data_IF_738303214228
#
_entry.id   IF_738303214228
#
_cell.length_a   1.000
_cell.length_b   1.000
_cell.length_c   1.000
_cell.angle_alpha   90.00
_cell.angle_beta   90.00
_cell.angle_gamma   90.00
#
_symmetry.space_group_name_H-M   'P 1'
#
loop_
_entity.id
_entity.type
_entity.pdbx_description
1 polymer ?
#
# COMPACT_ATOMS: atom_id res chain seq x y z
N UNK A 1 -32.81 -26.18 11.25
CA UNK A 1 -33.71 -25.92 10.14
C UNK A 1 -35.19 -24.93 10.36
N UNK A 2 -35.77 -24.09 10.06
CA UNK A 2 -35.08 -23.13 9.29
C UNK A 2 -36.05 -21.93 9.55
N UNK A 3 -36.01 -20.94 8.74
CA UNK A 3 -36.64 -19.75 8.72
C UNK A 3 -37.74 -18.57 9.74
N UNK A 4 -36.56 -17.88 10.28
CA UNK A 4 -36.41 -17.06 11.13
C UNK A 4 -35.58 -15.72 10.84
N UNK A 5 -34.34 -16.49 9.86
CA UNK A 5 -33.55 -15.21 9.75
C UNK A 5 -33.32 -14.30 8.28
N UNK A 6 -34.76 -13.74 8.30
CA UNK A 6 -34.84 -12.41 7.52
C UNK A 6 -35.70 -11.86 8.62
N UNK A 7 -35.29 -10.19 7.94
CA UNK A 7 -35.90 -8.82 8.23
C UNK A 7 -35.03 -8.93 9.86
N UNK A 8 -33.98 -8.04 10.17
CA UNK A 8 -33.69 -6.87 10.80
C UNK A 8 -32.49 -6.05 10.76
N UNK A 9 -31.92 -6.29 9.39
CA UNK A 9 -30.85 -4.97 9.45
C UNK A 9 -30.65 -4.27 7.56
N UNK A 10 -32.20 -3.94 7.62
CA UNK A 10 -32.47 -3.43 6.62
C UNK A 10 -32.06 -1.93 7.12
N UNK A 11 -31.00 -1.40 6.38
CA UNK A 11 -30.85 0.32 6.60
C UNK A 11 -29.59 0.65 6.30
N UNK A 12 -28.59 0.79 5.66
CA UNK A 12 -27.86 1.24 4.78
C UNK A 12 -27.41 1.13 3.59
N UNK A 13 -28.05 2.09 2.40
CA UNK A 13 -27.89 2.61 1.39
C UNK A 13 -27.10 3.57 1.12
N UNK A 14 -25.41 3.08 1.19
CA UNK A 14 -24.44 3.71 1.04
C UNK A 14 -24.19 3.69 -0.18
N UNK A 15 -24.58 4.40 -1.44
CA UNK A 15 -24.76 4.33 -3.21
C UNK A 15 -23.11 4.19 -3.06
N UNK A 16 -22.65 3.16 -3.79
CA UNK A 16 -21.39 3.25 -4.29
C UNK A 16 -21.26 3.55 -5.56
N UNK A 17 -20.36 5.12 -6.05
CA UNK A 17 -20.50 5.37 -7.19
C UNK A 17 -19.73 4.04 -7.77
N UNK A 18 -20.58 3.95 -9.51
CA UNK A 18 -19.89 2.91 -10.96
C UNK A 18 -19.16 3.78 -11.45
N UNK A 19 -17.67 4.40 -11.18
CA UNK A 19 -16.58 5.44 -11.58
C UNK A 19 -15.75 3.58 -12.16
N UNK A 20 -15.39 3.73 -13.40
CA UNK A 20 -15.38 2.60 -14.90
C UNK A 20 -13.86 1.81 -13.87
N UNK A 21 -13.46 0.94 -15.00
CA UNK A 21 -12.00 -0.06 -15.00
C UNK A 21 -10.97 1.02 -14.89
N UNK A 22 -10.82 1.67 -13.63
CA UNK A 22 -9.49 2.11 -12.91
C UNK A 22 -9.66 0.96 -11.84
N UNK A 23 -8.39 0.10 -12.24
CA UNK A 23 -7.99 -0.59 -10.97
C UNK A 23 -8.26 -0.12 -9.34
N UNK A 24 -8.88 -0.47 -8.86
CA UNK A 24 -8.88 0.43 -7.65
C UNK A 24 -8.63 -0.57 -6.82
N UNK A 25 -7.32 0.52 -6.15
CA UNK A 25 -6.25 -0.02 -5.27
C UNK A 25 -7.15 0.12 -4.29
N UNK A 26 -7.71 -0.76 -3.68
CA UNK A 26 -8.44 -0.58 -2.62
C UNK A 26 -7.64 0.49 -1.44
N UNK A 27 -8.66 0.98 -0.52
CA UNK A 27 -7.72 2.46 0.00
C UNK A 27 -7.20 1.13 1.35
N UNK A 28 -6.26 1.64 1.41
CA UNK A 28 -5.29 1.03 2.54
C UNK A 28 -5.75 1.17 3.73
N UNK A 29 -6.14 -0.06 4.46
CA UNK A 29 -6.17 0.22 6.11
C UNK A 29 -5.91 1.25 6.85
N UNK A 30 -6.59 1.68 7.33
CA UNK A 30 -5.66 2.87 8.80
C UNK A 30 -4.98 1.85 9.43
N UNK A 31 -3.80 3.16 9.55
CA UNK A 31 -2.06 2.17 10.78
C UNK A 31 -2.72 1.74 11.84
N UNK A 32 -3.58 2.78 12.68
CA UNK A 32 -4.22 2.01 13.77
C UNK A 32 -5.12 0.58 13.87
N UNK A 33 -6.08 0.46 12.42
CA UNK A 33 -6.16 -0.87 12.98
C UNK A 33 -5.71 -1.71 12.24
N UNK A 34 -4.41 -1.38 11.31
CA UNK A 34 -3.25 -2.51 11.40
C UNK A 34 -2.60 -3.09 12.87
N UNK A 35 -2.00 -1.77 13.39
CA UNK A 35 -1.67 -1.78 14.77
C UNK A 35 -2.27 -2.98 15.75
N UNK A 36 -3.97 -2.90 15.82
CA UNK A 36 -4.85 -3.55 16.63
C UNK A 36 -4.44 -5.18 15.94
N UNK A 37 -4.92 -5.12 14.73
CA UNK A 37 -4.91 -6.28 13.96
C UNK A 37 -3.48 -7.51 14.31
N UNK A 38 -2.38 -6.62 14.33
CA UNK A 38 -1.16 -7.62 14.46
C UNK A 38 -0.95 -8.37 16.08
N UNK A 39 -2.05 -8.45 16.80
CA UNK A 39 -1.95 -8.61 18.16
C UNK A 39 -2.41 -10.02 17.77
N UNK A 40 -3.75 -10.43 16.94
CA UNK A 40 -4.11 -11.75 16.91
C UNK A 40 -3.48 -12.38 15.68
N UNK A 41 -3.05 -11.85 14.64
CA UNK A 41 -2.62 -12.88 13.41
C UNK A 41 -1.11 -13.52 14.63
N UNK A 42 -1.01 -14.60 13.17
CA UNK A 42 -0.45 -15.66 13.24
C UNK A 42 0.90 -15.55 12.54
N UNK A 43 2.28 -15.93 12.85
CA UNK A 43 3.62 -15.68 12.37
C UNK A 43 3.18 -15.71 10.94
N UNK A 44 3.02 -16.54 10.22
CA UNK A 44 2.44 -16.83 9.00
C UNK A 44 1.63 -15.68 8.11
N UNK A 45 0.30 -15.44 9.21
CA UNK A 45 -0.45 -14.35 8.55
C UNK A 45 0.61 -12.57 8.53
N UNK A 46 0.96 -12.80 9.50
CA UNK A 46 2.30 -11.54 9.78
C UNK A 46 3.29 -11.74 8.36
N UNK A 47 3.65 -12.88 8.11
CA UNK A 47 4.98 -12.47 6.96
C UNK A 47 3.98 -12.79 5.90
N UNK A 48 3.22 -13.17 5.43
CA UNK A 48 2.10 -12.86 3.79
C UNK A 48 1.85 -10.87 4.06
N UNK A 49 1.86 -10.73 5.12
CA UNK A 49 0.83 -9.08 4.91
C UNK A 49 2.32 -8.83 4.67
N UNK A 50 3.10 -8.57 5.79
CA UNK A 50 4.40 -8.01 5.26
C UNK A 50 5.36 -8.18 3.75
N UNK A 51 5.16 -9.58 3.17
CA UNK A 51 5.96 -9.62 2.46
C UNK A 51 4.98 -8.73 1.22
N UNK A 52 3.40 -8.89 1.50
CA UNK A 52 2.53 -8.11 0.14
C UNK A 52 3.33 -7.29 -0.24
N UNK A 53 3.61 -5.96 1.43
CA UNK A 53 4.17 -4.49 1.69
C UNK A 53 5.35 -4.62 0.86
N UNK A 54 6.33 -5.35 0.87
CA UNK A 54 7.82 -5.68 0.43
C UNK A 54 7.69 -5.39 -0.82
N UNK A 55 6.57 -6.59 -1.86
CA UNK A 55 6.58 -6.52 -2.92
C UNK A 55 6.14 -5.24 -3.88
N UNK A 56 5.11 -4.73 -2.76
CA UNK A 56 4.55 -3.60 -3.77
C UNK A 56 5.60 -2.42 -3.55
N UNK A 57 6.22 -1.98 -2.05
CA UNK A 57 7.39 -1.36 -2.64
C UNK A 57 8.31 -1.61 -3.38
N UNK A 58 8.80 -2.42 -3.62
CA UNK A 58 9.82 -3.11 -4.57
C UNK A 58 8.99 -2.86 -6.14
N UNK A 59 7.72 -3.00 -6.95
CA UNK A 59 7.42 -2.35 -7.74
C UNK A 59 7.23 -1.12 -8.17
N UNK A 60 7.26 -0.15 -6.88
CA UNK A 60 6.88 1.08 -7.00
C UNK A 60 8.23 2.28 -7.05
N UNK A 61 9.34 1.44 -6.17
CA UNK A 61 10.61 2.18 -5.97
C UNK A 61 11.37 2.69 -6.98
N UNK A 62 11.46 1.51 -8.10
CA UNK A 62 11.69 2.57 -9.67
C UNK A 62 11.18 3.11 -10.11
N UNK A 63 9.95 2.89 -10.56
CA UNK A 63 9.05 3.72 -11.21
C UNK A 63 9.00 5.72 -10.51
N UNK A 64 9.09 5.23 -9.25
CA UNK A 64 9.16 6.78 -8.79
C UNK A 64 11.30 7.58 -9.04
N UNK A 65 11.86 6.66 -9.03
CA UNK A 65 13.39 6.77 -9.23
C UNK A 65 13.37 7.70 -10.68
N UNK A 66 12.75 6.81 -11.58
CA UNK A 66 12.20 7.23 -13.19
C UNK A 66 11.72 8.52 -12.97
N UNK A 67 10.90 8.80 -12.42
CA UNK A 67 9.81 10.06 -12.23
C UNK A 67 11.05 11.27 -11.95
N UNK A 68 11.59 11.05 -10.58
CA UNK A 68 12.36 11.83 -10.22
C UNK A 68 13.62 12.62 -11.15
N UNK A 69 14.41 11.27 -11.62
CA UNK A 69 15.19 11.26 -12.25
C UNK A 69 14.73 12.25 -13.85
N UNK A 70 13.57 12.09 -14.04
CA UNK A 70 12.61 12.83 -15.60
C UNK A 70 12.66 14.20 -14.61
N UNK A 71 11.78 14.29 -13.63
CA UNK A 71 11.81 16.00 -13.20
C UNK A 71 13.22 16.88 -13.35
N UNK A 72 13.97 15.94 -12.46
CA UNK A 72 16.18 16.52 -12.36
C UNK A 72 16.40 17.31 -14.00
N UNK A 73 16.09 16.12 -15.06
CA UNK A 73 16.37 16.35 -16.13
C UNK A 73 15.49 17.69 -16.82
N UNK A 74 14.19 17.66 -16.86
CA UNK A 74 13.42 18.53 -17.23
C UNK A 74 13.68 20.13 -16.68
N UNK A 75 13.39 20.01 -15.72
CA UNK A 75 13.80 20.97 -14.92
C UNK A 75 15.36 21.82 -14.78
N UNK A 76 16.58 21.24 -15.50
CA UNK A 76 17.42 21.41 -16.05
C UNK A 76 17.57 21.99 -17.49
N UNK A 77 16.35 21.78 -18.18
CA UNK A 77 16.88 21.72 -19.80
C UNK A 77 15.25 23.15 -20.19
N UNK A 78 15.04 23.53 -19.21
CA UNK A 78 13.94 24.91 -19.28
C UNK A 78 12.65 24.20 -19.91
N UNK A 79 12.47 23.06 -19.63
CA UNK A 79 10.93 22.81 -19.93
C UNK A 79 10.04 23.48 -19.36
N UNK A 80 8.69 23.68 -19.85
CA UNK A 80 7.44 24.21 -19.13
C UNK A 80 7.09 24.19 -17.62
N UNK A 81 7.27 24.74 -16.66
CA UNK A 81 6.98 24.37 -15.25
C UNK A 81 5.64 23.61 -15.05
N UNK A 82 4.33 23.24 -15.95
CA UNK A 82 3.30 22.81 -16.00
C UNK A 82 3.58 21.17 -15.82
N UNK A 83 4.47 21.13 -16.95
CA UNK A 83 4.79 19.49 -17.29
C UNK A 83 5.58 18.81 -16.24
N UNK A 84 6.36 19.86 -15.20
CA UNK A 84 7.33 19.03 -13.92
C UNK A 84 6.47 19.31 -13.30
N UNK A 85 5.31 20.14 -12.86
CA UNK A 85 3.86 20.20 -11.68
C UNK A 85 3.77 18.52 -12.18
N UNK A 86 3.15 18.45 -12.80
CA UNK A 86 2.70 17.17 -12.93
C UNK A 86 3.38 16.15 -12.81
N UNK A 87 3.78 16.25 -12.81
CA UNK A 87 5.65 14.89 -12.20
C UNK A 87 5.96 14.71 -11.46
N UNK A 88 5.61 16.22 -10.83
CA UNK A 88 6.10 16.20 -9.16
C UNK A 88 4.70 16.13 -8.36
N UNK A 89 3.56 16.05 -8.85
CA UNK A 89 2.24 15.68 -8.35
C UNK A 89 2.34 14.30 -8.29
N UNK A 90 2.33 13.05 -9.34
CA UNK A 90 2.62 11.72 -9.51
C UNK A 90 4.02 11.32 -9.21
N UNK A 91 4.85 11.88 -8.77
CA UNK A 91 5.79 11.59 -7.84
C UNK A 91 5.62 11.76 -6.12
N UNK A 92 4.69 12.75 -6.20
CA UNK A 92 4.27 12.66 -4.32
C UNK A 92 3.24 11.63 -4.51
N UNK A 93 2.67 11.43 -4.86
CA UNK A 93 1.43 10.27 -4.99
C UNK A 93 1.83 9.16 -4.53
N UNK A 94 3.07 8.88 -5.63
CA UNK A 94 3.72 7.48 -5.12
C UNK A 94 4.60 7.37 -3.94
N UNK A 95 5.66 8.32 -4.03
CA UNK A 95 6.28 8.73 -2.54
C UNK A 95 5.44 8.44 -1.54
N UNK A 96 4.37 9.07 -1.34
CA UNK A 96 3.25 8.71 -0.08
C UNK A 96 2.62 7.23 -0.14
N UNK A 97 2.06 6.76 -1.32
CA UNK A 97 2.36 5.47 -1.27
C UNK A 97 3.20 4.31 -0.68
N UNK A 98 4.44 4.47 -1.16
CA UNK A 98 5.72 3.70 -0.86
C UNK A 98 5.82 4.18 0.96
N UNK A 99 6.03 5.31 1.69
CA UNK A 99 5.82 5.04 2.88
C UNK A 99 4.73 4.59 3.44
N UNK A 100 3.78 5.15 2.81
CA UNK A 100 2.28 4.34 3.81
C UNK A 100 2.56 2.65 3.78
N UNK A 101 2.80 2.06 2.54
CA UNK A 101 2.93 0.94 2.98
C UNK A 101 4.30 0.91 3.98
N UNK A 102 5.75 1.47 4.02
CA UNK A 102 6.68 1.26 4.43
C UNK A 102 5.94 1.26 5.78
N UNK A 103 5.19 2.20 6.54
CA UNK A 103 4.99 2.23 7.93
C UNK A 103 4.27 0.74 8.22
N UNK A 104 3.25 0.29 7.34
CA UNK A 104 2.45 -0.82 7.69
C UNK A 104 3.14 -2.13 8.16
N UNK A 105 4.39 -2.37 6.77
CA UNK A 105 5.51 -3.09 6.88
C UNK A 105 6.34 -3.77 7.95
N UNK A 106 6.60 -1.92 8.42
CA UNK A 106 7.22 -1.60 10.03
C UNK A 106 6.19 -1.97 11.31
N UNK A 107 4.97 -1.88 10.83
CA UNK A 107 4.42 -2.64 12.13
C UNK A 107 4.15 -4.24 12.16
N UNK A 108 4.47 -4.90 10.79
CA UNK A 108 4.62 -6.43 11.13
C UNK A 108 5.53 -6.91 11.29
N UNK A 109 6.95 -6.17 10.48
CA UNK A 109 8.14 -6.44 11.02
C UNK A 109 8.23 -6.79 12.10
N UNK A 110 7.74 -5.88 12.83
CA UNK A 110 8.05 -5.83 14.53
C UNK A 110 7.63 -6.61 15.25
N UNK A 111 6.03 -6.85 15.07
CA UNK A 111 5.62 -8.33 15.69
C UNK A 111 6.26 -9.56 15.57
N UNK A 112 6.41 -9.79 14.18
CA UNK A 112 7.21 -11.08 13.72
C UNK A 112 8.60 -10.80 14.71
N UNK A 113 9.52 -10.32 14.66
CA UNK A 113 10.30 -10.09 15.11
C UNK A 113 9.97 -10.58 17.02
N UNK A 114 8.89 -9.98 17.60
CA UNK A 114 8.65 -10.40 19.23
C UNK A 114 8.08 -11.46 19.16
N UNK A 115 7.34 -12.04 18.24
CA UNK A 115 7.09 -14.07 18.31
C UNK A 115 8.39 -14.47 17.56
N UNK A 116 9.78 -14.07 17.53
CA UNK A 116 11.10 -14.91 16.55
C UNK A 116 10.72 -15.26 15.57
N UNK A 117 9.85 -14.99 14.87
CA UNK A 117 9.76 -15.44 13.24
C UNK A 117 11.16 -14.59 11.95
N UNK A 118 10.87 -14.97 11.60
CA UNK A 118 12.08 -14.48 10.15
C UNK A 118 11.42 -13.25 9.53
N UNK A 119 11.92 -12.07 9.49
CA UNK A 119 11.24 -10.65 8.61
C UNK A 119 11.53 -11.02 7.12
N UNK A 120 9.99 -10.78 6.55
CA UNK A 120 10.32 -10.48 4.98
C UNK A 120 11.48 -9.44 4.61
N UNK A 121 12.03 -9.93 3.58
CA UNK A 121 13.10 -8.53 3.52
C UNK A 121 12.76 -8.24 1.46
N UNK A 122 13.46 -7.22 1.24
CA UNK A 122 13.75 -7.12 -0.13
C UNK A 122 14.24 -7.92 -1.31
N UNK A 123 15.57 -8.03 -0.27
CA UNK A 123 16.53 -9.38 -0.76
C UNK A 123 16.03 -10.54 -1.01
N UNK A 124 15.10 -10.89 -0.35
CA UNK A 124 14.44 -12.40 -0.36
C UNK A 124 13.76 -12.54 -1.88
N UNK A 125 13.92 -11.50 -2.39
CA UNK A 125 12.68 -11.51 -3.54
C UNK A 125 13.52 -10.81 -4.98
N UNK A 126 14.40 -10.63 -4.56
CA UNK A 126 15.29 -9.96 -5.76
C UNK A 126 15.82 -11.13 -6.50
N UNK A 127 15.51 -12.73 -6.33
CA UNK A 127 16.73 -13.21 -7.24
C UNK A 127 15.48 -14.71 -7.48
N UNK A 128 14.20 -14.18 -7.48
CA UNK A 128 13.18 -15.32 -7.42
C UNK A 128 12.19 -14.95 -8.87
#
# INVERSE_FOLDING_TARGET
MDRLLEALFAASLLSLPLFGCAEKTEPLKPLDQVKMEVDILSIEQLQEAAKEHVLKIMEKKPKLRTLEEKIEKLSSSGTSSRKIEKLEEKAGELRAEVNQRALRYNVYAKKIREQGGHVPKIRDYEES
#
